data_IF_783220755043
#
_entry.id   IF_783220755043
#
_cell.length_a   1.000
_cell.length_b   1.000
_cell.length_c   1.000
_cell.angle_alpha   90.00
_cell.angle_beta   90.00
_cell.angle_gamma   90.00
#
_symmetry.space_group_name_H-M   'P 1'
#
loop_
_entity.id
_entity.type
_entity.pdbx_description
1 polymer ?
#
# COMPACT_ATOMS: atom_id res chain seq x y z
N UNK A 1 -7.98 -9.40 -9.06
CA UNK A 1 -6.75 -9.14 -9.37
C UNK A 1 -5.77 -9.78 -7.54
N UNK A 2 -4.78 -9.91 -7.71
CA UNK A 2 -3.80 -10.51 -6.79
C UNK A 2 -3.32 -9.00 -6.09
N UNK A 3 -3.20 -8.75 -5.46
CA UNK A 3 -2.83 -7.48 -4.50
C UNK A 3 -1.65 -7.43 -4.98
N UNK A 4 -0.44 -8.03 -5.00
CA UNK A 4 1.11 -7.51 -5.68
C UNK A 4 0.84 -6.99 -7.19
N UNK A 5 -0.36 -7.62 -7.94
CA UNK A 5 -0.69 -6.49 -9.32
C UNK A 5 -1.41 -5.46 -9.32
N UNK A 6 -2.33 -5.38 -8.11
CA UNK A 6 -2.29 -3.71 -8.02
C UNK A 6 -1.63 -3.13 -7.29
N UNK A 7 -0.87 -3.27 -6.55
CA UNK A 7 0.09 -2.32 -6.14
C UNK A 7 0.84 -2.03 -7.06
N UNK A 8 1.22 -3.15 -7.89
CA UNK A 8 2.14 -2.55 -9.04
C UNK A 8 1.92 -1.71 -10.11
N UNK A 9 0.07 -1.66 -10.42
CA UNK A 9 -0.06 -0.86 -11.19
C UNK A 9 -0.21 0.48 -10.49
N UNK A 10 -0.36 0.65 -9.44
CA UNK A 10 -0.28 1.83 -8.53
C UNK A 10 0.39 2.16 -8.64
N UNK A 11 1.99 1.83 -8.63
CA UNK A 11 3.17 2.29 -8.76
C UNK A 11 3.40 3.09 -10.20
N UNK A 12 2.69 1.87 -11.02
CA UNK A 12 3.01 2.59 -12.62
C UNK A 12 2.17 3.75 -12.91
N UNK A 13 1.19 3.89 -12.73
CA UNK A 13 0.10 5.26 -12.74
C UNK A 13 1.09 6.38 -12.11
N UNK A 14 1.04 6.04 -10.87
CA UNK A 14 2.39 6.95 -9.59
C UNK A 14 3.55 7.67 -10.59
N UNK A 15 4.30 6.86 -11.15
CA UNK A 15 5.32 6.93 -11.98
C UNK A 15 5.31 7.56 -13.24
N UNK A 16 4.33 7.60 -13.90
CA UNK A 16 3.80 8.11 -15.21
C UNK A 16 3.35 9.48 -15.19
N UNK A 17 2.45 10.03 -13.88
CA UNK A 17 2.73 11.11 -13.31
C UNK A 17 2.40 11.56 -11.74
N UNK A 18 4.09 11.65 -11.16
CA UNK A 18 4.16 12.07 -10.18
C UNK A 18 3.41 13.36 -9.59
N UNK A 19 3.37 13.96 -10.46
CA UNK A 19 2.46 15.64 -9.79
C UNK A 19 1.30 15.31 -9.90
N UNK A 20 0.33 14.64 -10.26
CA UNK A 20 -1.01 14.45 -9.77
C UNK A 20 -1.37 15.31 -8.35
N UNK A 21 -2.96 15.85 -9.04
CA UNK A 21 -3.53 16.12 -7.94
C UNK A 21 -3.84 15.23 -6.75
N UNK A 22 -3.91 15.58 -5.48
CA UNK A 22 -4.40 14.17 -4.78
C UNK A 22 -5.88 13.84 -4.99
N UNK A 23 -7.09 14.83 -5.53
CA UNK A 23 -8.14 14.34 -5.90
C UNK A 23 -8.01 13.16 -6.88
N UNK A 24 -7.18 13.59 -8.01
CA UNK A 24 -7.22 12.96 -9.43
C UNK A 24 -6.96 11.48 -8.92
N UNK A 25 -5.26 11.53 -8.22
CA UNK A 25 -4.76 10.77 -8.01
C UNK A 25 -5.55 9.33 -7.11
N UNK A 26 -7.12 9.74 -6.21
CA UNK A 26 -7.15 9.18 -5.14
C UNK A 26 -8.92 8.51 -6.02
N UNK A 27 -8.70 8.92 -7.21
CA UNK A 27 -10.18 8.87 -7.97
C UNK A 27 -9.42 8.01 -9.62
N UNK A 28 -8.12 7.74 -9.36
CA UNK A 28 -7.71 6.59 -10.34
C UNK A 28 -8.49 4.73 -10.57
N UNK A 29 -8.50 4.50 -11.65
CA UNK A 29 -8.70 3.03 -11.61
C UNK A 29 -7.82 2.23 -10.03
N UNK A 30 -6.46 2.38 -10.79
CA UNK A 30 -5.49 1.76 -9.93
C UNK A 30 -5.40 1.91 -8.50
N UNK A 31 -5.68 3.23 -7.83
CA UNK A 31 -6.21 3.36 -6.14
C UNK A 31 -7.32 2.60 -6.16
N UNK A 32 -8.62 2.58 -6.97
CA UNK A 32 -9.29 1.56 -6.63
C UNK A 32 -8.92 0.34 -6.40
N UNK A 33 -8.26 -0.64 -7.67
CA UNK A 33 -7.82 -1.74 -7.63
C UNK A 33 -7.47 -1.62 -6.65
N UNK A 34 -6.33 -1.56 -5.94
CA UNK A 34 -5.26 -1.30 -4.93
C UNK A 34 -5.84 -1.71 -3.45
N UNK A 35 -6.95 -0.81 -3.36
CA UNK A 35 -7.85 -0.87 -2.00
C UNK A 35 -9.02 -2.42 -1.86
N UNK A 36 -9.62 -2.47 -3.46
CA UNK A 36 -10.24 -3.37 -3.34
C UNK A 36 -9.21 -4.60 -3.09
N UNK A 37 -7.98 -5.20 -3.86
CA UNK A 37 -7.56 -6.04 -3.51
C UNK A 37 -6.45 -6.30 -2.12
N UNK A 38 -6.52 -5.11 -1.59
CA UNK A 38 -6.09 -4.68 -0.08
C UNK A 38 -7.10 -5.64 0.81
N UNK A 39 -8.44 -5.10 0.59
CA UNK A 39 -9.76 -5.60 1.20
C UNK A 39 -9.69 -7.27 0.91
N UNK A 40 -9.95 -7.49 0.10
CA UNK A 40 -9.77 -9.03 -0.53
C UNK A 40 -8.64 -9.86 0.52
N UNK A 41 -7.24 -9.04 0.20
CA UNK A 41 -6.30 -10.25 0.51
C UNK A 41 -6.52 -10.08 2.15
N UNK A 42 -7.07 -9.71 2.97
CA UNK A 42 -7.34 -9.65 4.41
C UNK A 42 -6.07 -8.31 4.80
N UNK A 43 -5.29 -7.51 3.38
CA UNK A 43 -4.73 -6.76 4.12
C UNK A 43 -5.30 -4.61 4.81
N UNK A 44 -6.53 -5.17 4.88
CA UNK A 44 -7.15 -4.01 5.56
C UNK A 44 -9.09 -4.40 5.90
N UNK A 45 -9.13 -3.91 6.86
CA UNK A 45 -10.79 -4.08 7.38
C UNK A 45 -10.86 -3.67 8.51
N UNK A 46 -11.98 -3.87 8.79
CA UNK A 46 -13.16 -2.68 10.28
C UNK A 46 -12.07 -3.18 11.49
N UNK A 47 -11.75 -4.81 11.41
CA UNK A 47 -10.84 -5.39 12.78
C UNK A 47 -10.05 -4.94 12.86
N UNK A 48 -8.88 -4.60 11.76
CA UNK A 48 -7.43 -4.50 11.54
C UNK A 48 -6.94 -3.62 12.31
N UNK A 49 -6.12 -4.00 13.31
CA UNK A 49 -5.22 -3.01 13.98
C UNK A 49 -4.44 -1.72 13.08
N UNK A 50 -4.36 -0.76 13.84
CA UNK A 50 -3.16 0.36 13.00
C UNK A 50 -1.81 0.30 13.62
N UNK A 51 -0.79 0.89 12.84
CA UNK A 51 0.51 1.14 12.98
C UNK A 51 0.59 2.05 13.18
N UNK A 52 0.66 2.50 14.64
CA UNK A 52 0.76 4.17 15.62
C UNK A 52 1.78 5.02 14.87
N UNK A 53 3.13 4.06 13.99
CA UNK A 53 4.69 4.58 14.05
C UNK A 53 4.34 4.63 12.07
N UNK A 54 3.19 4.30 11.49
CA UNK A 54 3.39 4.09 10.27
C UNK A 54 4.13 4.80 9.45
N UNK A 55 3.93 6.48 9.68
CA UNK A 55 5.03 7.45 9.27
C UNK A 55 6.51 7.48 9.75
N UNK A 56 6.64 6.42 10.24
CA UNK A 56 8.26 6.58 10.80
C UNK A 56 9.13 5.32 10.21
N UNK A 57 7.78 4.39 9.31
CA UNK A 57 8.56 3.39 8.50
C UNK A 57 9.25 3.80 7.34
N UNK A 58 11.02 2.85 7.41
CA UNK A 58 11.87 2.92 6.79
C UNK A 58 11.17 1.92 5.47
N UNK A 59 11.96 2.24 4.76
CA UNK A 59 11.40 0.96 3.58
C UNK A 59 12.19 0.04 3.46
N UNK A 60 13.79 -0.05 4.16
CA UNK A 60 14.39 -1.24 4.83
C UNK A 60 13.05 -1.66 6.01
N UNK A 61 12.61 -1.01 6.98
CA UNK A 61 11.63 -2.03 7.72
C UNK A 61 10.70 -2.73 6.78
N UNK A 62 9.73 -2.22 5.60
CA UNK A 62 9.04 -2.37 4.76
C UNK A 62 9.20 -4.14 4.42
N UNK A 63 10.51 -3.99 3.75
CA UNK A 63 11.48 -5.07 3.59
C UNK A 63 11.46 -6.23 4.66
N UNK A 64 11.89 -5.94 5.88
CA UNK A 64 12.19 -7.06 6.61
C UNK A 64 10.86 -7.04 8.13
N UNK A 65 10.02 -6.50 7.99
CA UNK A 65 9.06 -6.60 8.99
C UNK A 65 8.06 -7.94 8.72
N UNK A 66 7.59 -8.58 9.85
CA UNK A 66 6.80 -9.62 9.16
C UNK A 66 5.84 -9.55 8.97
N UNK A 67 4.73 -10.18 8.34
CA UNK A 67 3.35 -9.90 7.53
C UNK A 67 2.08 -9.67 8.52
N UNK A 68 2.62 -9.83 9.51
CA UNK A 68 1.13 -8.95 10.24
C UNK A 68 1.63 -7.81 10.48
N UNK A 69 2.79 -7.19 11.11
CA UNK A 69 3.25 -5.57 10.86
C UNK A 69 3.06 -5.55 9.55
N UNK A 70 3.76 -6.00 8.40
CA UNK A 70 3.12 -5.27 7.31
C UNK A 70 1.61 -5.01 6.85
N UNK A 71 0.74 -6.17 6.71
CA UNK A 71 -0.94 -5.95 6.98
C UNK A 71 -1.12 -4.47 7.51
N UNK A 72 -0.68 -4.50 8.66
CA UNK A 72 -1.14 -3.26 9.79
C UNK A 72 -0.71 -1.66 8.96
N UNK A 73 0.72 -2.06 9.01
CA UNK A 73 1.36 -0.70 8.12
C UNK A 73 0.32 -0.71 6.43
N UNK A 74 -0.10 -1.69 5.91
CA UNK A 74 -0.77 -1.18 4.66
C UNK A 74 -2.15 -0.85 4.57
N UNK A 75 -2.69 -1.12 6.01
CA UNK A 75 -4.20 -1.08 6.84
C UNK A 75 -4.51 0.50 6.86
N UNK A 76 -3.11 1.17 7.49
CA UNK A 76 -2.86 1.93 8.07
C UNK A 76 -2.69 3.00 7.19
N UNK A 77 -2.04 3.41 6.11
CA UNK A 77 -1.91 3.85 5.02
C UNK A 77 -3.00 4.08 4.20
N UNK A 78 -3.59 3.17 3.75
CA UNK A 78 -5.36 2.83 3.27
C UNK A 78 -6.10 3.61 3.83
N UNK A 79 -5.87 3.45 5.43
CA UNK A 79 -6.96 4.52 6.56
C UNK A 79 -6.87 5.83 6.98
N UNK A 80 -5.77 5.87 6.38
CA UNK A 80 -5.39 7.46 6.96
C UNK A 80 -5.51 8.35 5.32
N UNK A 81 -5.27 7.56 4.23
CA UNK A 81 -5.23 8.26 3.09
C UNK A 81 -7.07 8.70 2.75
N UNK A 82 -7.94 7.53 3.14
CA UNK A 82 -9.55 7.73 2.84
C UNK A 82 -10.44 8.63 3.76
N UNK A 83 -9.54 8.64 5.21
CA UNK A 83 -10.47 9.28 6.23
C UNK A 83 -9.52 10.40 7.40
N UNK A 84 -8.39 10.09 6.94
CA UNK A 84 -7.64 11.01 8.18
C UNK A 84 -6.83 12.86 7.36
N UNK A 85 -7.65 13.19 7.63
CA UNK A 85 -7.46 14.81 7.36
C UNK A 85 -6.16 14.89 7.62
N UNK A 86 -5.63 14.39 8.65
CA UNK A 86 -3.43 15.02 8.94
C UNK A 86 -2.81 14.00 7.46
N UNK A 87 -3.40 12.94 7.38
CA UNK A 87 -2.53 12.16 6.26
C UNK A 87 -3.16 11.74 5.14
N UNK A 88 -3.88 12.74 4.31
CA UNK A 88 -4.54 12.51 3.21
C UNK A 88 -3.86 12.12 2.04
N UNK A 89 -2.70 12.17 2.19
CA UNK A 89 -1.89 11.56 1.38
C UNK A 89 -0.76 10.71 1.13
N UNK A 90 -0.91 9.87 2.15
CA UNK A 90 -0.32 8.40 2.90
C UNK A 90 -0.05 7.17 1.84
N UNK A 91 -1.24 7.41 0.68
CA UNK A 91 -0.66 6.06 -0.45
C UNK A 91 0.44 6.86 -1.59
N UNK A 92 0.02 8.24 -1.54
CA UNK A 92 1.10 8.95 -2.49
C UNK A 92 2.28 9.16 -2.05
N UNK A 93 2.39 9.26 -0.91
CA UNK A 93 3.46 9.44 0.07
C UNK A 93 4.49 8.60 0.10
N UNK A 94 3.33 7.41 -0.07
CA UNK A 94 4.06 5.43 0.34
C UNK A 94 4.79 5.56 -1.09
N UNK A 95 4.03 5.55 -2.44
CA UNK A 95 4.46 5.44 -3.54
C UNK A 95 5.80 6.75 -3.90
N UNK A 96 5.45 7.71 -3.48
CA UNK A 96 6.69 8.65 -3.55
C UNK A 96 7.86 8.24 -2.82
N UNK A 97 7.78 7.42 -1.71
CA UNK A 97 9.42 7.11 -0.65
C UNK A 97 9.17 5.91 -1.23
N UNK A 98 8.99 5.02 -2.03
CA UNK A 98 9.44 4.03 -2.37
C UNK A 98 8.84 2.90 -1.92
N UNK A 99 7.96 3.15 -0.63
CA UNK A 99 7.85 2.30 0.20
C UNK A 99 6.82 1.01 -0.71
N UNK A 100 5.83 1.67 -1.51
CA UNK A 100 4.82 0.53 -2.40
C UNK A 100 5.78 -0.59 -3.24
N UNK A 101 6.84 0.40 -3.77
CA UNK A 101 7.96 -0.78 -4.46
C UNK A 101 8.69 -1.73 -3.39
N UNK A 102 8.83 -1.69 -3.02
CA UNK A 102 9.36 -2.65 -1.68
C UNK A 102 8.13 -3.88 -1.54
N UNK A 103 6.83 -3.48 -1.31
CA UNK A 103 5.87 -3.99 -0.89
C UNK A 103 5.67 -4.90 -1.99
N UNK A 104 5.39 -4.24 -3.48
CA UNK A 104 5.49 -5.30 -4.65
C UNK A 104 6.35 -6.39 -4.79
N UNK A 105 8.08 -6.36 -4.56
CA UNK A 105 8.98 -6.96 -4.73
C UNK A 105 8.66 -8.23 -3.11
N UNK A 106 8.19 -7.87 -2.17
CA UNK A 106 8.01 -8.57 -1.55
C UNK A 106 7.00 -9.52 -1.63
N UNK A 107 5.72 -9.02 -2.03
CA UNK A 107 4.28 -9.65 -2.30
C UNK A 107 4.87 -10.79 -3.41
N UNK A 108 5.60 -10.76 -4.41
CA UNK A 108 5.96 -10.78 -5.76
C UNK A 108 6.97 -12.03 -5.33
N UNK A 109 7.74 -12.08 -4.70
CA UNK A 109 8.48 -13.20 -3.55
C UNK A 109 7.75 -14.29 -3.29
N UNK A 110 6.75 -13.94 -2.46
CA UNK A 110 6.15 -14.52 -1.66
C UNK A 110 4.89 -15.45 -2.68
N UNK A 111 4.83 -14.97 -3.76
CA UNK A 111 3.61 -15.62 -4.52
C UNK A 111 4.60 -16.82 -5.50
N UNK A 112 5.81 -16.56 -5.38
CA UNK A 112 7.43 -17.07 -6.38
C UNK A 112 7.29 -18.48 -5.27
N UNK A 113 7.11 -18.74 -3.87
CA UNK A 113 7.25 -19.83 -2.84
C UNK A 113 6.32 -20.67 -3.38
N UNK A 114 6.90 -22.15 -3.96
CA UNK A 114 5.52 -23.50 -4.41
C UNK A 114 5.78 -23.59 -2.52
N UNK A 115 4.36 -23.82 -2.49
CA UNK A 115 3.80 -24.51 -0.92
C UNK A 115 4.74 -25.42 -0.98
N UNK A 116 5.26 -25.66 0.42
CA UNK A 116 6.05 -26.58 0.88
C UNK A 116 5.40 -27.63 2.18
#
# INVERSE_FOLDING_TARGET
MKLSGAVTALVGDYRHEPGANLIDFSRTNTYRQFVEAAEQAGFTGPDMEMDSEFSDRSTEWVEKTDDAALQRWVHTIIRCDRSNSDHPTAIRDACSGGHLTVVVRRLGMEEAKPAQ
#
